data_IF_749624900401
#
_entry.id   IF_749624900401
#
_cell.length_a   1.000
_cell.length_b   1.000
_cell.length_c   1.000
_cell.angle_alpha   90.00
_cell.angle_beta   90.00
_cell.angle_gamma   90.00
#
_symmetry.space_group_name_H-M   'P 1'
#
loop_
_entity.id
_entity.type
_entity.pdbx_description
1 polymer ?
#
# COMPACT_ATOMS: atom_id res chain seq x y z
N UNK A 1 -21.64 11.56 5.71
CA UNK A 1 -20.16 10.96 6.00
C UNK A 1 -19.91 10.18 4.20
N UNK A 2 -18.74 10.82 4.03
CA UNK A 2 -18.62 9.78 3.18
C UNK A 2 -17.45 8.80 3.54
N UNK A 3 -16.97 7.10 3.44
CA UNK A 3 -16.18 6.74 3.73
C UNK A 3 -14.80 7.02 3.04
N UNK A 4 -13.47 6.61 3.52
CA UNK A 4 -12.46 6.41 2.76
C UNK A 4 -11.73 4.74 2.80
N UNK A 5 -11.37 4.25 1.74
CA UNK A 5 -11.73 2.94 2.12
C UNK A 5 -10.12 2.53 1.28
N UNK A 6 -9.36 1.77 2.29
CA UNK A 6 -8.14 1.50 2.14
C UNK A 6 -7.84 -0.14 2.17
N UNK A 7 -7.16 -0.40 0.94
CA UNK A 7 -7.43 -2.27 0.84
C UNK A 7 -6.11 -2.71 1.17
N UNK A 8 -5.95 -4.09 1.15
CA UNK A 8 -4.96 -4.57 1.24
C UNK A 8 -5.01 -5.58 -0.20
N UNK A 9 -4.28 -6.81 -0.66
CA UNK A 9 -4.31 -7.62 -1.59
C UNK A 9 -3.57 -8.45 -1.90
N UNK A 10 -2.97 -8.86 -0.43
CA UNK A 10 -1.81 -10.28 -0.60
C UNK A 10 -2.09 -11.64 -1.04
N UNK A 11 -3.50 -12.06 -0.60
CA UNK A 11 -3.61 -12.77 -1.50
C UNK A 11 -3.21 -13.24 -3.16
N UNK A 12 -4.25 -12.16 -4.17
CA UNK A 12 -4.22 -11.67 -4.97
C UNK A 12 -2.68 -11.59 -5.91
N UNK A 13 -2.00 -10.55 -4.77
CA UNK A 13 -0.37 -11.12 -5.23
C UNK A 13 0.51 -11.95 -5.02
N UNK A 14 0.13 -12.83 -4.52
CA UNK A 14 0.64 -14.26 -4.29
C UNK A 14 0.19 -15.16 -5.38
N UNK A 15 -0.97 -15.22 -6.14
CA UNK A 15 -2.23 -15.76 -6.91
C UNK A 15 -0.78 -15.23 -8.15
N UNK A 16 -0.93 -14.10 -8.35
CA UNK A 16 0.13 -13.36 -9.43
C UNK A 16 1.36 -13.76 -9.50
N UNK A 17 1.86 -13.79 -8.84
CA UNK A 17 3.61 -14.20 -8.72
C UNK A 17 3.79 -15.61 -8.77
N UNK A 18 2.43 -16.35 -8.37
CA UNK A 18 2.57 -17.89 -8.60
C UNK A 18 2.31 -17.84 -9.92
N UNK A 19 1.35 -17.50 -10.86
CA UNK A 19 1.14 -17.35 -12.00
C UNK A 19 2.07 -16.90 -12.89
N UNK A 20 3.37 -16.05 -12.38
CA UNK A 20 4.71 -15.76 -13.19
C UNK A 20 5.85 -16.40 -13.12
N UNK A 21 5.66 -17.30 -11.76
CA UNK A 21 6.83 -18.42 -11.22
C UNK A 21 7.83 -17.35 -10.68
N UNK A 22 7.14 -16.44 -9.82
CA UNK A 22 8.07 -15.72 -9.00
C UNK A 22 7.97 -15.88 -7.33
N UNK A 23 9.28 -16.33 -7.00
CA UNK A 23 8.99 -17.01 -5.83
C UNK A 23 9.12 -15.86 -4.69
N UNK A 24 8.40 -16.08 -3.72
CA UNK A 24 8.34 -14.72 -2.49
C UNK A 24 8.31 -15.43 -0.91
N UNK A 25 9.14 -14.56 -0.14
CA UNK A 25 9.11 -15.14 1.01
C UNK A 25 8.40 -13.81 1.92
N UNK A 26 8.03 -14.38 3.60
CA UNK A 26 7.34 -13.73 4.04
C UNK A 26 8.53 -13.35 5.22
N UNK A 27 9.01 -12.32 5.94
CA UNK A 27 9.24 -12.08 7.55
C UNK A 27 8.58 -11.68 8.19
N UNK A 28 8.20 -12.22 9.78
CA UNK A 28 6.89 -11.28 10.11
C UNK A 28 5.69 -10.61 9.86
N UNK A 29 4.47 -11.62 8.74
CA UNK A 29 3.62 -10.95 8.21
C UNK A 29 3.96 -9.73 6.92
N UNK A 30 5.21 -9.59 6.66
CA UNK A 30 5.65 -8.65 5.87
C UNK A 30 6.08 -9.48 4.11
N UNK A 31 6.09 -9.22 3.23
CA UNK A 31 6.21 -10.12 2.09
C UNK A 31 7.55 -9.17 2.36
N UNK A 32 9.04 -10.11 1.48
CA UNK A 32 10.18 -9.79 0.71
C UNK A 32 9.86 -9.06 -0.47
N UNK A 33 9.92 -8.15 -0.86
CA UNK A 33 9.16 -7.42 -2.02
C UNK A 33 10.65 -6.65 -2.80
N UNK A 34 11.73 -7.68 -3.48
CA UNK A 34 12.30 -7.30 -4.40
C UNK A 34 11.90 -6.29 -5.74
N UNK A 35 13.13 -5.93 -6.75
CA UNK A 35 12.53 -5.14 -7.97
C UNK A 35 11.06 -5.85 -8.79
N UNK A 36 11.78 -7.06 -8.87
CA UNK A 36 10.77 -8.38 -9.85
C UNK A 36 9.21 -7.70 -9.01
N UNK A 37 9.35 -8.10 -8.00
CA UNK A 37 7.89 -8.58 -6.96
C UNK A 37 7.34 -7.05 -6.52
N UNK A 38 8.02 -5.71 -6.78
CA UNK A 38 7.31 -4.77 -6.44
C UNK A 38 6.32 -3.99 -7.71
N UNK A 39 6.87 -4.59 -8.80
CA UNK A 39 6.50 -4.15 -10.32
C UNK A 39 4.60 -5.04 -10.06
N UNK A 40 4.76 -6.28 -9.73
CA UNK A 40 3.65 -7.05 -9.76
C UNK A 40 2.76 -6.66 -8.57
N UNK A 41 3.30 -6.19 -7.39
CA UNK A 41 2.23 -6.14 -6.28
C UNK A 41 1.82 -4.33 -6.36
N UNK A 42 2.41 -3.57 -7.29
CA UNK A 42 1.63 -2.26 -7.63
C UNK A 42 0.83 -2.91 -8.92
N UNK A 43 0.73 -3.35 -9.73
CA UNK A 43 -0.47 -4.22 -10.95
C UNK A 43 -1.42 -4.66 -10.37
N UNK A 44 -1.13 -5.70 -9.55
CA UNK A 44 -2.45 -6.07 -8.42
C UNK A 44 -2.89 -5.25 -7.67
N UNK A 45 -2.30 -4.48 -6.88
CA UNK A 45 -2.89 -3.46 -5.76
C UNK A 45 -3.70 -2.45 -6.52
N UNK A 46 -2.83 -1.51 -7.58
CA UNK A 46 -3.77 -0.70 -8.06
C UNK A 46 -4.33 -1.05 -9.37
N UNK A 47 -4.06 -1.79 -10.00
CA UNK A 47 -5.04 -2.69 -11.18
C UNK A 47 -6.29 -3.51 -10.96
N UNK A 48 -5.61 -4.70 -10.57
CA UNK A 48 -6.53 -5.25 -10.51
C UNK A 48 -7.16 -5.45 -8.86
N UNK A 49 -6.84 -5.47 -7.85
CA UNK A 49 -7.88 -5.47 -6.48
C UNK A 49 -8.32 -4.11 -6.60
N UNK A 50 -8.03 -2.89 -6.78
CA UNK A 50 -8.50 -1.40 -6.15
C UNK A 50 -9.58 -1.19 -7.33
N UNK A 51 -9.51 -1.89 -8.91
CA UNK A 51 -10.48 -2.00 -9.74
C UNK A 51 -11.73 -2.35 -9.37
N UNK A 52 -11.71 -3.89 -8.83
CA UNK A 52 -12.88 -4.86 -8.31
C UNK A 52 -13.57 -4.37 -7.10
N UNK A 53 -12.88 -3.28 -6.52
CA UNK A 53 -13.52 -2.96 -4.99
C UNK A 53 -14.35 -1.49 -5.54
N UNK A 54 -13.40 -1.06 -6.56
CA UNK A 54 -14.59 0.38 -7.24
C UNK A 54 -15.67 0.06 -8.35
N UNK A 55 -15.23 -1.20 -8.76
CA UNK A 55 -17.03 -1.95 -9.83
C UNK A 55 -17.61 -2.08 -8.28
N UNK A 56 -17.19 -2.64 -7.36
CA UNK A 56 -18.26 -3.29 -6.19
C UNK A 56 -19.06 -2.37 -5.43
N UNK A 57 -18.22 -0.85 -5.48
CA UNK A 57 -19.01 0.10 -5.00
C UNK A 57 -19.93 0.60 -6.06
N UNK A 58 -19.33 0.59 -7.33
CA UNK A 58 -20.04 1.73 -8.34
C UNK A 58 -21.42 0.86 -8.63
N UNK A 59 -21.53 -0.35 -8.28
CA UNK A 59 -22.89 -1.47 -8.66
C UNK A 59 -23.30 -1.35 -7.35
N UNK A 60 -23.67 -0.99 -6.42
CA UNK A 60 -24.29 -0.68 -5.50
C UNK A 60 -24.92 0.91 -5.88
N UNK A 61 -24.69 1.62 -6.77
CA UNK A 61 -25.16 2.49 -7.07
C UNK A 61 -24.48 4.30 -6.47
N UNK A 62 -23.30 4.04 -5.70
CA UNK A 62 -22.59 5.24 -5.29
C UNK A 62 -21.01 5.39 -6.14
N UNK A 63 -20.93 6.36 -6.16
CA UNK A 63 -19.50 7.00 -6.78
C UNK A 63 -18.37 6.75 -6.39
N UNK A 64 -17.17 6.34 -6.72
CA UNK A 64 -15.83 5.72 -6.13
C UNK A 64 -15.05 6.10 -7.13
N UNK A 65 -13.80 6.39 -6.59
CA UNK A 65 -12.40 6.68 -7.96
C UNK A 65 -11.49 5.73 -7.09
N UNK A 66 -10.93 4.83 -7.61
CA UNK A 66 -9.42 4.04 -7.21
C UNK A 66 -8.75 4.20 -7.56
N UNK A 67 -7.50 5.19 -6.39
CA UNK A 67 -5.73 5.56 -6.34
C UNK A 67 -5.38 5.02 -5.69
N UNK A 68 -3.69 4.70 -5.60
CA UNK A 68 -2.97 4.75 -4.99
C UNK A 68 -2.24 5.99 -3.92
N UNK A 69 -1.50 5.03 -3.52
CA UNK A 69 -0.72 6.48 -2.31
C UNK A 69 0.54 7.42 -3.15
N UNK A 70 0.36 6.84 -4.58
CA UNK A 70 1.23 7.52 -5.35
C UNK A 70 0.62 8.64 -6.29
N UNK A 71 -0.73 8.87 -6.10
CA UNK A 71 -1.81 9.65 -6.43
C UNK A 71 -1.38 10.93 -5.67
N UNK A 72 -1.16 12.10 -6.06
CA UNK A 72 -1.54 13.52 -5.85
C UNK A 72 -0.51 13.23 -4.45
N UNK A 73 0.80 12.31 -4.67
CA UNK A 73 1.87 12.56 -3.47
C UNK A 73 1.05 12.04 -2.04
N UNK A 74 0.24 11.47 -2.18
CA UNK A 74 -1.14 11.05 -1.06
C UNK A 74 -0.13 10.24 0.39
N UNK A 75 1.22 9.28 -0.34
CA UNK A 75 1.80 8.98 0.54
C UNK A 75 3.44 8.97 -0.08
N UNK A 76 3.88 9.82 1.09
CA UNK A 76 5.47 9.93 0.49
C UNK A 76 5.78 8.76 1.66
N UNK A 77 6.59 7.79 1.46
CA UNK A 77 7.17 6.50 1.65
C UNK A 77 8.21 6.61 1.90
N UNK A 78 9.08 5.83 3.29
CA UNK A 78 10.28 5.73 3.42
C UNK A 78 10.36 4.19 3.79
N UNK A 79 11.68 3.78 3.55
CA UNK A 79 12.17 2.03 3.54
C UNK A 79 11.78 1.65 4.63
N UNK A 80 11.28 0.41 4.82
CA UNK A 80 10.86 0.46 6.53
C UNK A 80 12.15 -1.06 6.79
N UNK A 81 13.11 -0.42 7.59
CA UNK A 81 14.12 -1.80 8.24
C UNK A 81 14.03 -2.15 9.52
N UNK A 82 14.04 -3.70 9.16
CA UNK A 82 13.67 -4.39 10.48
C UNK A 82 14.40 -5.08 10.92
N UNK A 83 14.89 -4.44 12.63
CA UNK A 83 16.06 -4.92 13.34
C UNK A 83 15.76 -6.49 13.79
N UNK A 84 16.31 -8.02 13.45
CA UNK A 84 16.41 -8.96 14.18
C UNK A 84 16.33 -9.12 15.72
N UNK A 85 15.52 -8.81 16.21
CA UNK A 85 15.99 -8.67 18.12
C UNK A 85 15.88 -10.43 18.29
N UNK A 86 16.18 -11.35 17.93
CA UNK A 86 16.35 -13.25 18.02
C UNK A 86 17.70 -13.63 17.72
N UNK A 87 18.78 -12.70 17.71
CA UNK A 87 20.33 -13.22 17.53
C UNK A 87 20.62 -12.91 19.19
N UNK A 88 21.12 -13.92 19.53
CA UNK A 88 22.12 -14.01 20.57
C UNK A 88 23.26 -13.71 20.71
N UNK A 89 23.19 -13.11 19.54
CA UNK A 89 25.18 -11.96 19.12
C UNK A 89 24.65 -10.66 19.45
N UNK A 90 25.17 -9.79 20.24
CA UNK A 90 25.06 -8.63 20.65
C UNK A 90 24.68 -7.90 19.12
N UNK A 91 24.72 -8.37 18.14
CA UNK A 91 24.83 -7.44 16.82
C UNK A 91 23.44 -7.46 16.54
N UNK A 92 22.80 -6.23 15.78
CA UNK A 92 21.57 -6.04 15.31
C UNK A 92 21.70 -6.40 14.12
N UNK A 93 20.82 -7.13 13.56
CA UNK A 93 21.04 -7.50 12.27
C UNK A 93 19.91 -6.74 11.39
N UNK A 94 20.11 -5.60 10.67
CA UNK A 94 18.98 -5.51 9.73
C UNK A 94 18.53 -6.07 9.16
N UNK A 95 17.22 -6.85 8.55
CA UNK A 95 16.75 -7.47 7.91
C UNK A 95 16.47 -6.65 6.94
N UNK A 96 16.97 -6.50 5.41
CA UNK A 96 16.28 -5.97 4.17
C UNK A 96 15.10 -6.46 3.52
N UNK A 97 14.38 -5.99 3.81
CA UNK A 97 12.84 -6.73 2.88
C UNK A 97 12.52 -6.31 1.66
N UNK A 98 13.66 -5.69 1.30
CA UNK A 98 13.65 -5.14 -0.04
C UNK A 98 12.55 -3.89 -0.29
N UNK A 99 11.58 -3.52 -1.31
CA UNK A 99 10.56 -2.52 -1.62
C UNK A 99 9.72 -2.03 -0.70
N UNK A 100 10.21 -2.43 0.62
CA UNK A 100 8.75 -2.28 1.48
C UNK A 100 8.87 -1.12 2.30
N UNK A 101 8.11 -0.35 1.89
CA UNK A 101 8.24 1.04 3.13
C UNK A 101 6.97 1.36 4.34
N UNK A 102 7.34 2.52 5.08
CA UNK A 102 6.36 3.05 6.07
C UNK A 102 5.66 4.28 6.09
N UNK A 103 4.70 4.82 5.74
CA UNK A 103 4.60 5.96 5.96
C UNK A 103 5.70 6.63 6.46
N UNK A 104 6.25 7.98 5.71
CA UNK A 104 6.40 8.84 6.31
C UNK A 104 6.03 10.32 6.31
N UNK A 105 5.19 11.03 5.22
CA UNK A 105 4.36 12.17 5.45
C UNK A 105 3.21 11.51 4.55
N UNK A 106 1.53 12.05 4.71
CA UNK A 106 0.35 12.06 3.97
C UNK A 106 0.06 13.35 3.79
N UNK A 107 -0.51 13.38 2.43
CA UNK A 107 -0.78 14.49 1.89
C UNK A 107 -2.37 14.38 1.64
N UNK A 108 -3.07 14.65 2.46
CA UNK A 108 -4.71 14.55 1.72
C UNK A 108 -5.23 14.77 1.20
N UNK A 109 -4.71 15.76 0.60
CA UNK A 109 -5.27 17.34 -0.84
C UNK A 109 -6.24 16.06 -1.96
N UNK A 110 -5.67 15.06 -2.25
CA UNK A 110 -6.42 14.35 -3.10
C UNK A 110 -7.56 13.53 -2.98
N UNK A 111 -7.92 12.87 -1.17
CA UNK A 111 -9.18 12.84 -0.71
C UNK A 111 -9.66 13.81 -0.20
N UNK A 112 -9.19 14.98 -0.14
CA UNK A 112 -10.25 15.79 0.55
C UNK A 112 -11.08 16.44 -0.93
N UNK A 113 -10.13 16.73 -2.20
CA UNK A 113 -11.18 16.68 -3.87
C UNK A 113 -11.97 15.91 -4.28
N UNK A 114 -11.56 14.51 -3.56
CA UNK A 114 -12.47 13.41 -4.23
C UNK A 114 -14.12 13.58 -3.13
N UNK A 115 -14.13 13.58 -1.96
CA UNK A 115 -15.25 13.67 -0.91
C UNK A 115 -15.60 15.11 -1.61
N UNK A 116 -15.43 16.31 -1.41
CA UNK A 116 -15.80 17.32 -1.75
C UNK A 116 -16.93 17.04 -3.21
N UNK A 117 -16.25 16.33 -4.39
CA UNK A 117 -16.79 16.08 -5.47
C UNK A 117 -18.00 14.95 -5.28
N UNK A 118 -18.18 14.58 -3.67
CA UNK A 118 -18.82 13.30 -3.26
C UNK A 118 -18.45 11.89 -3.71
N UNK A 119 -17.26 11.74 -4.03
CA UNK A 119 -16.75 10.09 -4.34
C UNK A 119 -15.84 9.91 -3.62
N UNK A 120 -16.52 8.54 -3.34
CA UNK A 120 -15.67 7.66 -2.56
C UNK A 120 -14.29 7.12 -3.05
N UNK A 121 -13.55 7.82 -2.10
CA UNK A 121 -11.83 7.32 -2.61
C UNK A 121 -11.35 5.98 -1.84
N UNK A 122 -10.86 4.91 -3.07
CA UNK A 122 -10.65 3.45 -2.83
C UNK A 122 -9.05 3.95 -2.76
N UNK A 123 -8.30 2.95 -1.87
CA UNK A 123 -7.08 3.65 -1.44
C UNK A 123 -5.86 2.39 -1.99
N UNK A 124 -5.07 2.12 -2.75
CA UNK A 124 -4.23 0.99 -2.94
C UNK A 124 -2.69 1.41 -1.90
N UNK A 125 -2.49 0.60 -1.10
CA UNK A 125 -1.13 1.31 0.22
C UNK A 125 0.31 0.78 -0.93
N UNK A 126 0.45 1.55 -1.89
CA UNK A 126 1.24 2.13 -2.24
C UNK A 126 2.03 3.39 -2.32
N UNK A 127 3.21 3.57 -1.88
CA UNK A 127 3.73 5.01 -1.67
C UNK A 127 4.59 4.89 -2.77
N UNK A 128 5.31 6.42 -2.56
CA UNK A 128 6.60 6.47 -3.40
C UNK A 128 7.33 6.87 -2.25
N UNK A 129 8.88 6.89 -2.32
CA UNK A 129 10.04 7.57 -1.82
C UNK A 129 10.25 8.80 -2.42
N UNK A 130 10.97 9.20 -1.23
CA UNK A 130 11.93 10.68 -2.12
C UNK A 130 12.98 9.98 -2.72
N UNK A 131 13.18 9.25 -2.79
CA UNK A 131 14.22 8.57 -4.24
C UNK A 131 13.66 8.38 -5.35
N UNK A 132 13.02 8.42 -5.35
CA UNK A 132 11.29 7.68 -6.34
C UNK A 132 11.04 6.49 -6.58
N UNK A 133 11.44 5.13 -5.70
CA UNK A 133 11.04 4.25 -6.01
C UNK A 133 9.75 3.75 -4.77
N UNK A 134 8.71 2.88 -5.65
CA UNK A 134 7.80 2.84 -5.20
C UNK A 134 7.86 1.37 -4.21
N UNK A 135 7.07 1.98 -2.82
CA UNK A 135 7.31 1.21 -1.61
C UNK A 135 6.02 0.15 -1.37
N UNK A 136 6.11 -1.19 -1.39
CA UNK A 136 4.31 -1.81 -0.88
C UNK A 136 4.61 -1.15 0.48
N UNK A 137 3.45 -0.57 1.25
CA UNK A 137 3.22 -0.49 2.58
C UNK A 137 1.94 -1.58 3.11
N UNK A 138 1.91 -2.20 4.78
CA UNK A 138 1.09 -2.71 4.73
C UNK A 138 -0.35 -1.84 5.02
N UNK A 139 -1.22 -2.38 4.43
CA UNK A 139 -2.78 -1.61 4.78
C UNK A 139 -3.12 -1.03 5.74
N UNK A 140 -3.21 -1.70 6.73
CA UNK A 140 -3.93 -1.05 8.39
C UNK A 140 -2.77 0.22 8.87
N UNK A 141 -1.42 -0.17 7.81
CA UNK A 141 -0.11 0.99 8.25
C UNK A 141 -0.77 2.05 7.58
N UNK A 142 -0.83 2.03 6.56
CA UNK A 142 -1.50 3.17 5.44
C UNK A 142 -2.61 3.29 6.00
N UNK A 143 -3.70 2.79 6.30
CA UNK A 143 -5.24 3.51 6.68
C UNK A 143 -5.26 3.88 7.90
N UNK A 144 -4.14 3.54 9.40
CA UNK A 144 -3.61 4.57 10.27
C UNK A 144 -3.22 5.99 10.23
N UNK A 145 -2.35 5.83 9.30
CA UNK A 145 -1.70 7.10 8.92
C UNK A 145 -2.82 8.49 8.02
N UNK A 146 -2.86 7.41 7.21
CA UNK A 146 -4.42 8.58 5.98
C UNK A 146 -5.60 8.69 7.29
N UNK A 147 -6.13 8.00 7.96
CA UNK A 147 -7.28 8.20 9.57
C UNK A 147 -5.85 9.69 10.60
N UNK A 148 -5.25 9.12 10.91
CA UNK A 148 -4.45 10.34 11.41
C UNK A 148 -4.30 11.59 10.86
N UNK A 149 -4.03 12.07 9.56
CA UNK A 149 -3.76 12.81 8.25
C UNK A 149 -5.33 13.68 8.48
N UNK A 150 -6.07 12.86 8.24
CA UNK A 150 -7.75 13.27 7.85
C UNK A 150 -8.42 14.00 9.34
N UNK A 151 -7.47 13.22 10.46
CA UNK A 151 -8.57 13.87 12.13
C UNK A 151 -9.85 12.77 12.05
N UNK A 152 -9.59 12.09 11.46
CA UNK A 152 -10.72 11.23 11.22
C UNK A 152 -11.14 10.03 12.81
#
# INVERSE_FOLDING_TARGET
MLPVVVHGGGPQIGEMLSKLQIKTEFINGLRITDAATIDVVEMVLSGVTNKSIVTAISNSGAKSVGISGKDGNLITAKRLLKVDNNSDSNVEKAIDLGYVGEPETIDPQVIHALINEKMIPVIAPVGMGLDGQTYNINADTAAGAISAAMKA
#
